data_IF_700896556823
#
_entry.id   IF_700896556823
#
_cell.length_a   1.000
_cell.length_b   1.000
_cell.length_c   1.000
_cell.angle_alpha   90.00
_cell.angle_beta   90.00
_cell.angle_gamma   90.00
#
_symmetry.space_group_name_H-M   'P 1'
#
loop_
_entity.id
_entity.type
_entity.pdbx_description
1 polymer ?
#
# COMPACT_ATOMS: atom_id res chain seq x y z
N UNK A 1 -9.49 32.05 32.43
CA UNK A 1 -11.16 31.36 31.56
C UNK A 1 -10.92 30.33 30.56
N UNK A 2 -10.49 29.46 30.39
CA UNK A 2 -11.43 28.45 29.79
C UNK A 2 -12.16 28.39 28.99
N UNK A 3 -11.26 27.50 27.94
CA UNK A 3 -11.45 27.07 26.04
C UNK A 3 -10.80 25.99 25.96
N UNK A 4 -10.87 25.04 26.99
CA UNK A 4 -9.44 24.29 27.01
C UNK A 4 -10.00 22.54 27.03
N UNK A 5 -11.28 22.43 27.85
CA UNK A 5 -11.77 21.25 28.86
C UNK A 5 -13.04 20.49 28.17
N UNK A 6 -13.12 20.08 26.62
CA UNK A 6 -14.11 19.52 26.15
C UNK A 6 -13.54 18.93 24.91
N UNK A 7 -12.93 17.50 25.42
CA UNK A 7 -12.41 16.75 24.43
C UNK A 7 -13.18 15.63 25.43
N UNK A 8 -14.29 14.99 24.61
CA UNK A 8 -14.98 14.31 24.98
C UNK A 8 -14.05 12.56 25.18
N UNK A 9 -14.55 12.41 26.41
CA UNK A 9 -13.78 10.42 26.19
C UNK A 9 -14.14 9.48 25.42
N UNK A 10 -15.49 9.66 24.98
CA UNK A 10 -16.03 9.28 24.05
C UNK A 10 -15.21 8.80 22.71
N UNK A 11 -14.55 10.37 22.33
CA UNK A 11 -14.30 10.53 21.45
C UNK A 11 -12.83 10.25 20.89
N UNK A 12 -12.16 9.61 22.47
CA UNK A 12 -10.58 9.11 22.48
C UNK A 12 -11.37 7.54 22.12
N UNK A 13 -12.09 6.73 22.68
CA UNK A 13 -12.63 5.81 22.54
C UNK A 13 -13.06 5.40 20.83
N UNK A 14 -13.55 6.00 20.87
CA UNK A 14 -13.93 6.09 18.87
C UNK A 14 -12.86 6.18 18.14
N UNK A 15 -11.88 6.66 18.07
CA UNK A 15 -10.19 6.65 17.64
C UNK A 15 -9.77 5.56 18.31
N UNK A 16 -9.41 5.20 19.33
CA UNK A 16 -9.21 3.66 19.42
C UNK A 16 -9.72 2.94 19.05
N UNK A 17 -11.11 2.69 19.20
CA UNK A 17 -11.94 1.55 18.03
C UNK A 17 -11.53 1.56 16.46
N UNK A 18 -11.86 2.58 16.08
CA UNK A 18 -11.67 3.30 14.84
C UNK A 18 -9.96 2.77 14.37
N UNK A 19 -8.77 2.50 14.95
CA UNK A 19 -7.53 2.22 15.12
C UNK A 19 -7.46 0.97 15.01
N UNK A 20 -8.05 0.62 16.63
CA UNK A 20 -7.93 -1.18 16.35
C UNK A 20 -8.53 -2.33 15.13
N UNK A 21 -9.69 -0.97 15.06
CA UNK A 21 -10.28 -2.00 13.45
C UNK A 21 -9.39 -1.46 12.01
N UNK A 22 -8.73 -0.71 11.92
CA UNK A 22 -8.02 -0.60 11.02
C UNK A 22 -6.72 -1.60 10.97
N UNK A 23 -6.41 -2.11 12.35
CA UNK A 23 -5.03 -2.77 13.03
C UNK A 23 -5.52 -3.87 12.25
N UNK A 24 -6.97 -4.63 12.30
CA UNK A 24 -7.44 -6.08 12.18
C UNK A 24 -7.53 -5.92 10.10
N UNK A 25 -7.35 -4.80 9.59
CA UNK A 25 -7.80 -5.05 8.09
C UNK A 25 -6.41 -5.12 7.87
N UNK A 26 -5.40 -4.75 8.07
CA UNK A 26 -4.19 -4.80 8.03
C UNK A 26 -2.87 -5.84 8.05
N UNK A 27 -3.49 -6.86 8.92
CA UNK A 27 -2.45 -7.70 9.17
C UNK A 27 -3.12 -9.21 8.99
N UNK A 28 -4.06 -9.65 7.79
CA UNK A 28 -3.95 -10.94 7.09
C UNK A 28 -2.53 -11.41 7.04
N UNK A 29 -1.77 -12.54 7.19
CA UNK A 29 -0.79 -13.00 7.04
C UNK A 29 -1.07 -14.26 6.18
N UNK A 30 -0.82 -13.53 5.06
CA UNK A 30 -1.60 -14.65 3.70
C UNK A 30 -0.53 -15.68 3.41
N UNK A 31 -0.98 -17.05 3.50
CA UNK A 31 -0.79 -18.41 3.53
C UNK A 31 0.03 -18.83 2.53
N UNK A 32 1.11 -18.83 2.09
CA UNK A 32 1.53 -19.07 0.77
C UNK A 32 2.26 -20.55 0.53
N UNK A 33 1.61 -21.46 -0.12
CA UNK A 33 1.28 -22.71 -0.71
C UNK A 33 2.25 -22.79 -1.98
N UNK A 34 3.13 -24.19 -2.23
CA UNK A 34 3.92 -24.27 -3.62
C UNK A 34 3.11 -25.84 -4.19
N UNK A 35 2.92 -25.33 -4.96
CA UNK A 35 2.35 -26.53 -5.57
C UNK A 35 3.36 -26.59 -7.54
N UNK A 36 3.60 -28.15 -8.01
CA UNK A 36 4.07 -27.99 -9.38
C UNK A 36 3.07 -28.04 -10.05
N UNK A 37 3.24 -27.25 -11.85
CA UNK A 37 2.16 -27.87 -12.79
C UNK A 37 2.05 -28.82 -12.34
N UNK A 38 2.23 -30.17 -12.32
CA UNK A 38 1.38 -31.23 -12.51
C UNK A 38 0.35 -31.65 -11.15
N UNK A 39 0.66 -31.17 -9.97
CA UNK A 39 -0.41 -31.10 -9.27
C UNK A 39 -1.49 -30.42 -9.23
N UNK A 40 -0.63 -29.51 -9.39
CA UNK A 40 -1.60 -28.15 -10.11
C UNK A 40 -2.69 -28.71 -11.06
N UNK A 41 -2.92 -29.35 -12.02
CA UNK A 41 -3.27 -29.86 -12.95
C UNK A 41 -4.21 -30.67 -12.16
N UNK A 42 -3.88 -31.46 -11.72
CA UNK A 42 -4.96 -32.27 -10.85
C UNK A 42 -5.52 -31.99 -9.98
N UNK A 43 -5.26 -31.20 -9.41
CA UNK A 43 -6.00 -30.36 -8.21
C UNK A 43 -6.47 -28.78 -8.43
N UNK A 44 -6.69 -28.25 -9.71
CA UNK A 44 -7.02 -27.02 -9.95
C UNK A 44 -7.79 -27.01 -9.15
N UNK A 45 -9.54 -27.39 -9.09
CA UNK A 45 -10.77 -26.66 -8.34
C UNK A 45 -10.52 -26.39 -6.88
N UNK A 46 -9.26 -27.41 -6.39
CA UNK A 46 -8.68 -27.59 -4.76
C UNK A 46 -8.23 -26.27 -4.45
N UNK A 47 -7.40 -25.56 -5.47
CA UNK A 47 -6.36 -24.52 -5.29
C UNK A 47 -7.30 -23.22 -5.55
N UNK A 48 -7.88 -23.41 -6.55
CA UNK A 48 -9.13 -21.95 -6.79
C UNK A 48 -9.29 -21.75 -5.57
N UNK A 49 -10.47 -23.16 -4.79
CA UNK A 49 -11.03 -22.87 -3.27
C UNK A 49 -9.80 -22.43 -2.30
N UNK A 50 -9.05 -22.46 -2.24
CA UNK A 50 -7.42 -22.24 -1.55
C UNK A 50 -7.44 -20.90 -2.02
N UNK A 51 -7.58 -20.14 -3.35
CA UNK A 51 -7.50 -18.84 -3.55
C UNK A 51 -8.22 -17.73 -2.91
N UNK A 52 -9.21 -18.67 -2.59
CA UNK A 52 -10.43 -17.62 -2.84
C UNK A 52 -10.82 -17.63 -1.15
N UNK A 53 -10.24 -18.43 -0.62
CA UNK A 53 -10.12 -18.28 0.90
C UNK A 53 -9.12 -17.63 1.34
N UNK A 54 -8.15 -16.52 0.39
CA UNK A 54 -7.10 -15.76 0.67
C UNK A 54 -6.10 -16.16 0.41
N UNK A 55 -5.52 -17.39 0.49
CA UNK A 55 -4.21 -18.37 -0.01
C UNK A 55 -3.44 -17.64 -1.17
N UNK A 56 -2.40 -17.53 -1.26
CA UNK A 56 -1.22 -17.29 -2.01
C UNK A 56 -0.99 -18.46 -2.98
N UNK A 57 -1.46 -19.30 -3.56
CA UNK A 57 -0.56 -20.40 -4.37
C UNK A 57 0.65 -19.79 -5.41
N UNK A 58 1.74 -20.85 -5.41
CA UNK A 58 2.44 -20.61 -6.32
C UNK A 58 2.80 -21.56 -7.11
N UNK A 59 2.77 -21.46 -8.15
CA UNK A 59 3.01 -22.67 -9.33
C UNK A 59 4.28 -22.66 -9.63
N UNK A 60 4.91 -24.18 -9.57
CA UNK A 60 5.94 -24.17 -9.72
C UNK A 60 6.21 -25.19 -11.30
N UNK A 61 7.71 -25.14 -11.67
CA UNK A 61 8.04 -26.70 -12.67
C UNK A 61 9.15 -26.51 -12.95
N UNK A 62 10.12 -27.83 -12.28
CA UNK A 62 11.06 -28.17 -12.07
C UNK A 62 11.81 -27.64 -11.03
N UNK A 63 11.13 -26.90 -10.17
CA UNK A 63 11.51 -25.76 -8.81
C UNK A 63 11.71 -24.26 -9.21
N UNK A 64 11.22 -24.64 -10.69
CA UNK A 64 11.24 -22.43 -11.02
C UNK A 64 9.90 -22.35 -10.84
N UNK A 65 9.58 -21.22 -10.26
CA UNK A 65 8.35 -20.55 -10.42
C UNK A 65 8.21 -20.35 -11.65
N UNK A 66 6.39 -20.19 -11.91
CA UNK A 66 6.03 -20.08 -13.17
C UNK A 66 4.91 -19.29 -13.10
N UNK A 67 4.36 -18.99 -12.24
CA UNK A 67 2.67 -18.93 -12.15
C UNK A 67 2.12 -18.46 -10.50
N UNK A 68 1.21 -17.40 -10.45
CA UNK A 68 0.82 -17.37 -9.23
C UNK A 68 -0.27 -17.11 -9.16
N UNK A 69 -1.69 -17.65 -8.58
CA UNK A 69 -2.94 -17.70 -8.19
C UNK A 69 -3.21 -17.12 -7.10
N UNK A 70 -3.82 -16.06 -7.21
CA UNK A 70 -4.57 -14.99 -6.12
C UNK A 70 -6.30 -14.96 -6.29
N UNK A 71 -6.43 -14.76 -4.95
CA UNK A 71 -7.96 -14.12 -5.21
C UNK A 71 -8.00 -13.12 -6.27
N UNK A 72 -9.16 -13.09 -6.91
CA UNK A 72 -9.75 -11.84 -7.42
C UNK A 72 -10.09 -10.91 -7.05
N UNK A 73 -10.59 -10.63 -5.72
CA UNK A 73 -10.52 -9.73 -4.95
C UNK A 73 -8.98 -9.04 -4.80
N UNK A 74 -7.97 -9.89 -4.29
CA UNK A 74 -7.15 -9.55 -3.73
C UNK A 74 -6.19 -8.62 -4.74
N UNK A 75 -6.22 -9.78 -6.49
CA UNK A 75 -5.67 -8.94 -7.65
C UNK A 75 -6.77 -7.30 -7.91
N UNK A 76 -7.48 -7.65 -7.19
CA UNK A 76 -8.36 -5.90 -7.69
C UNK A 76 -7.60 -4.83 -6.83
N UNK A 77 -7.38 -5.54 -5.21
CA UNK A 77 -7.30 -4.79 -4.17
C UNK A 77 -5.17 -3.87 -4.68
N UNK A 78 -5.08 -4.76 -4.95
CA UNK A 78 -3.59 -4.50 -5.74
C UNK A 78 -3.54 -3.85 -6.77
N UNK A 79 -4.75 -4.06 -8.10
CA UNK A 79 -3.69 -3.26 -9.31
C UNK A 79 -5.61 -2.35 -9.63
N UNK A 80 -6.23 -2.67 -8.73
CA UNK A 80 -7.50 -1.66 -8.57
C UNK A 80 -7.40 -0.48 -7.77
N UNK A 81 -5.93 -0.17 -7.33
CA UNK A 81 -6.03 0.88 -6.26
C UNK A 81 -5.93 2.11 -7.52
N UNK A 82 -7.35 2.38 -7.52
CA UNK A 82 -7.48 3.70 -8.68
C UNK A 82 -7.65 4.75 -7.53
N UNK A 83 -7.20 6.05 -8.24
CA UNK A 83 -7.12 7.28 -6.95
C UNK A 83 -5.86 6.88 -6.12
N UNK A 84 -4.74 6.26 -6.07
CA UNK A 84 -3.85 6.57 -5.56
C UNK A 84 -2.66 7.23 -6.11
N UNK A 85 -2.05 7.67 -5.20
CA UNK A 85 -1.14 9.39 -5.29
C UNK A 85 -0.55 9.68 -7.02
N UNK A 86 -0.37 8.27 -7.47
CA UNK A 86 0.38 8.76 -8.94
C UNK A 86 -0.78 9.62 -9.58
N UNK A 87 -2.54 9.02 -9.37
CA UNK A 87 -3.29 10.08 -10.74
C UNK A 87 -3.28 11.25 -9.83
N UNK A 88 -3.10 11.45 -8.54
CA UNK A 88 -2.93 12.54 -7.97
C UNK A 88 -1.76 13.57 -8.55
N UNK A 89 -0.84 12.99 -8.82
CA UNK A 89 0.50 13.45 -9.75
C UNK A 89 0.11 13.66 -10.72
N UNK A 90 -0.68 12.97 -11.42
CA UNK A 90 -1.18 13.34 -12.62
C UNK A 90 -1.81 14.68 -13.14
N UNK A 91 -2.59 14.37 -12.13
CA UNK A 91 -3.71 15.45 -12.04
C UNK A 91 -2.96 16.57 -11.74
N UNK A 92 -2.40 16.90 -11.05
CA UNK A 92 -1.44 17.82 -10.35
C UNK A 92 -0.20 18.81 -11.73
N UNK A 93 0.39 17.67 -12.47
CA UNK A 93 1.04 18.25 -13.70
C UNK A 93 0.05 18.49 -14.47
N UNK A 94 -1.18 18.22 -15.15
CA UNK A 94 -1.93 18.85 -16.31
C UNK A 94 -1.97 20.00 -15.54
N UNK A 95 -2.47 20.38 -14.40
CA UNK A 95 -2.85 21.28 -14.11
C UNK A 95 -1.72 22.46 -13.99
N UNK A 96 -0.75 21.92 -13.87
CA UNK A 96 0.68 22.86 -13.80
C UNK A 96 1.35 22.84 -14.76
N UNK A 97 0.57 22.68 -16.29
CA UNK A 97 1.89 22.04 -17.67
C UNK A 97 2.58 23.51 -17.83
N UNK A 98 2.54 24.60 -17.17
CA UNK A 98 3.81 25.76 -17.93
C UNK A 98 4.08 26.49 -16.28
N UNK A 99 4.79 25.27 -15.78
CA UNK A 99 5.74 26.30 -14.45
C UNK A 99 7.14 26.84 -15.16
N UNK A 100 6.60 28.39 -15.31
CA UNK A 100 7.95 29.06 -15.99
C UNK A 100 8.94 29.50 -14.44
N UNK A 101 9.30 28.79 -13.21
CA UNK A 101 10.27 29.17 -12.64
C UNK A 101 11.40 29.76 -13.32
N UNK A 102 11.72 30.94 -12.84
CA UNK A 102 13.23 31.29 -12.97
C UNK A 102 14.02 30.99 -12.43
N UNK A 103 15.43 30.98 -12.46
CA UNK A 103 16.51 30.57 -11.28
C UNK A 103 16.79 31.87 -10.04
N UNK A 104 16.57 32.43 -10.56
CA UNK A 104 16.14 33.29 -9.46
C UNK A 104 14.94 32.92 -8.14
N UNK A 105 14.26 32.34 -8.29
CA UNK A 105 12.86 32.02 -7.83
C UNK A 105 13.08 30.19 -7.23
N UNK A 106 13.76 29.88 -7.73
CA UNK A 106 14.39 28.49 -7.15
C UNK A 106 15.19 28.30 -6.43
N UNK A 107 16.47 29.64 -6.55
CA UNK A 107 17.43 30.07 -5.20
C UNK A 107 17.21 30.54 -3.92
N UNK A 108 15.50 31.23 -4.31
CA UNK A 108 14.98 31.54 -2.95
C UNK A 108 14.25 30.72 -2.33
N UNK A 109 13.95 29.60 -3.06
CA UNK A 109 13.56 28.52 -2.00
C UNK A 109 14.55 27.71 -0.98
N UNK A 110 15.83 27.76 -1.51
CA UNK A 110 17.01 27.27 -1.07
C UNK A 110 17.21 27.72 0.76
N UNK A 111 17.33 26.59 1.41
CA UNK A 111 17.17 26.81 3.22
C UNK A 111 18.91 27.08 2.54
N UNK A 112 18.94 28.73 3.69
CA UNK A 112 20.65 28.99 3.70
C UNK A 112 20.96 29.46 5.62
N UNK A 113 20.06 28.18 6.03
CA UNK A 113 20.65 27.97 7.56
C UNK A 113 22.04 26.97 6.91
N UNK A 114 22.74 27.56 8.21
CA UNK A 114 24.14 26.55 8.39
C UNK A 114 23.40 25.13 8.00
N UNK A 115 24.42 24.34 7.43
CA UNK A 115 24.47 23.29 6.95
C UNK A 115 24.53 22.46 8.93
N UNK A 116 23.93 21.09 8.91
CA UNK A 116 23.69 20.49 10.10
C UNK A 116 25.37 20.02 9.99
N UNK A 117 25.77 19.56 11.28
CA UNK A 117 26.57 18.49 11.35
C UNK A 117 26.41 17.50 11.32
N UNK A 118 26.74 16.41 9.89
CA UNK A 118 26.24 15.06 9.49
C UNK A 118 27.66 14.43 9.03
N UNK A 119 27.62 13.26 9.92
CA UNK A 119 28.18 12.14 9.80
C UNK A 119 27.73 10.52 9.34
N UNK A 120 28.41 10.31 8.05
CA UNK A 120 28.35 8.98 7.11
C UNK A 120 28.90 7.81 8.09
N UNK A 121 29.44 8.20 9.23
CA UNK A 121 30.03 6.92 10.21
C UNK A 121 29.10 5.64 10.59
#
# INVERSE_FOLDING_TARGET
MSAFSLFDSACLHMICFMAMMWLQVIRRRVKMDISTIAQAKNHLPKLIHAAEAGDDIRISRHGKLVAVIISAERYQQHFNSGTGIFQAIMEWREKQSALDLTDTEVDSWRDRAVAREFSWE
#
